data_IF_401044113599
#
_entry.id   IF_401044113599
#
_cell.length_a   1.000
_cell.length_b   1.000
_cell.length_c   1.000
_cell.angle_alpha   90.00
_cell.angle_beta   90.00
_cell.angle_gamma   90.00
#
_symmetry.space_group_name_H-M   'P 1'
#
loop_
_entity.id
_entity.type
_entity.pdbx_description
1 polymer ?
#
# COMPACT_ATOMS: atom_id res chain seq x y z
N UNK A 1 -15.14 -15.76 2.62
CA UNK A 1 -16.16 -14.59 2.89
C UNK A 1 -14.60 -14.11 1.95
N UNK A 2 -15.08 -13.92 0.55
CA UNK A 2 -14.31 -13.00 -0.69
C UNK A 2 -13.85 -12.05 -0.44
N UNK A 3 -12.66 -11.52 -1.71
CA UNK A 3 -12.83 -10.10 -2.27
C UNK A 3 -13.44 -9.60 -2.95
N UNK A 4 -14.38 -8.86 -2.45
CA UNK A 4 -15.96 -8.16 -2.89
C UNK A 4 -15.65 -6.77 -3.73
N UNK A 5 -16.76 -6.54 -4.36
CA UNK A 5 -16.84 -5.01 -5.11
C UNK A 5 -16.31 -3.98 -3.98
N UNK A 6 -16.53 -4.16 -2.78
CA UNK A 6 -15.79 -2.99 -2.22
C UNK A 6 -14.59 -2.35 -1.84
N UNK A 7 -14.05 -3.72 -1.80
CA UNK A 7 -11.85 -3.78 -2.38
C UNK A 7 -11.29 -3.98 -3.67
N UNK A 8 -12.79 -3.49 -4.81
CA UNK A 8 -12.20 -3.93 -5.88
C UNK A 8 -11.77 -2.36 -6.75
N UNK A 9 -11.04 -2.14 -6.85
CA UNK A 9 -10.55 -0.34 -7.99
C UNK A 9 -11.09 -1.11 -9.11
N UNK A 10 -11.77 0.02 -9.85
CA UNK A 10 -12.33 0.10 -10.90
C UNK A 10 -11.26 0.60 -11.85
N UNK A 11 -11.35 -0.40 -13.38
CA UNK A 11 -10.66 0.56 -14.35
C UNK A 11 -10.85 2.06 -14.34
N UNK A 12 -11.98 2.67 -14.20
CA UNK A 12 -11.74 4.34 -13.56
C UNK A 12 -10.72 4.94 -12.89
N UNK A 13 -10.75 4.13 -11.55
CA UNK A 13 -10.06 4.62 -10.47
C UNK A 13 -8.50 4.11 -10.82
N UNK A 14 -8.63 3.16 -11.51
CA UNK A 14 -6.69 3.00 -11.81
C UNK A 14 -6.26 4.07 -12.80
N UNK A 15 -7.02 4.25 -13.81
CA UNK A 15 -6.61 5.47 -14.91
C UNK A 15 -7.13 6.93 -14.14
N UNK A 16 -7.70 7.12 -13.23
CA UNK A 16 -7.84 8.50 -12.12
C UNK A 16 -7.47 7.77 -10.09
N UNK A 17 -5.83 7.42 -10.67
CA UNK A 17 -5.30 6.93 -9.36
C UNK A 17 -5.17 8.24 -8.61
N UNK A 18 -5.86 8.03 -7.02
CA UNK A 18 -6.27 9.39 -6.31
C UNK A 18 -4.27 9.56 -5.45
N UNK A 19 -3.73 8.46 -5.83
CA UNK A 19 -2.63 8.38 -5.07
C UNK A 19 -1.85 9.34 -6.02
N UNK A 20 -1.37 9.06 -7.35
CA UNK A 20 -0.83 9.66 -8.37
C UNK A 20 -1.31 10.79 -7.91
N UNK A 21 -2.33 10.96 -8.66
CA UNK A 21 -2.71 12.59 -8.31
C UNK A 21 -2.29 13.59 -7.18
N UNK A 22 -1.87 12.99 -6.43
CA UNK A 22 -0.89 13.36 -5.16
C UNK A 22 0.00 13.51 -5.09
N UNK A 23 0.84 12.56 -5.35
CA UNK A 23 2.49 12.44 -5.58
C UNK A 23 2.74 13.19 -6.40
N UNK A 24 2.13 13.24 -7.59
CA UNK A 24 2.46 14.23 -8.81
C UNK A 24 2.49 15.87 -9.10
N UNK A 25 1.46 16.25 -7.96
CA UNK A 25 1.11 17.74 -7.81
C UNK A 25 1.80 18.12 -6.32
N UNK A 26 2.31 16.86 -5.67
CA UNK A 26 3.79 17.82 -4.59
C UNK A 26 4.72 18.32 -4.52
N UNK A 27 4.97 19.58 -4.44
CA UNK A 27 6.16 20.44 -4.63
C UNK A 27 7.15 19.99 -3.52
N UNK A 28 7.17 18.83 -2.42
CA UNK A 28 8.14 18.73 -1.83
C UNK A 28 8.98 17.18 -1.70
N UNK A 29 7.99 16.83 -3.20
CA UNK A 29 8.76 15.35 -3.43
C UNK A 29 9.16 15.61 -4.81
N UNK A 30 9.72 14.43 -5.41
CA UNK A 30 9.68 14.04 -7.03
C UNK A 30 9.11 13.11 -7.24
N UNK A 31 8.25 12.70 -7.85
CA UNK A 31 7.86 11.13 -8.31
C UNK A 31 8.74 10.37 -9.32
N UNK A 32 9.70 9.63 -8.44
CA UNK A 32 10.68 8.82 -9.16
C UNK A 32 9.83 7.83 -10.34
N UNK A 33 8.78 6.88 -9.92
CA UNK A 33 8.27 6.15 -10.57
C UNK A 33 7.49 5.09 -9.91
N UNK A 34 6.89 3.89 -10.58
CA UNK A 34 5.97 3.20 -10.25
C UNK A 34 6.58 1.57 -10.22
N UNK A 35 6.37 1.16 -9.36
CA UNK A 35 6.35 -0.35 -9.47
C UNK A 35 5.06 -1.08 -9.08
N UNK A 36 4.93 -1.92 -10.48
CA UNK A 36 3.79 -2.71 -10.30
C UNK A 36 4.09 -4.41 -9.67
N UNK A 37 3.77 -4.52 -8.59
CA UNK A 37 3.93 -6.00 -8.19
C UNK A 37 3.15 -7.01 -8.19
N UNK A 38 3.31 -8.11 -8.61
CA UNK A 38 2.10 -9.02 -8.43
C UNK A 38 1.62 -9.92 -7.49
N UNK A 39 0.08 -10.30 -6.71
CA UNK A 39 0.58 -10.46 -5.94
C UNK A 39 0.58 -12.07 -5.48
N UNK A 40 1.50 -13.56 -5.75
CA UNK A 40 1.48 -14.78 -5.98
C UNK A 40 0.64 -14.96 -4.92
N UNK A 41 0.56 -16.55 -5.17
CA UNK A 41 -0.46 -17.18 -3.88
C UNK A 41 0.78 -18.19 -3.28
N UNK A 42 1.54 -18.65 -4.34
CA UNK A 42 2.84 -19.02 -3.03
C UNK A 42 3.06 -18.68 -1.93
N UNK A 43 3.40 -19.30 -1.10
CA UNK A 43 4.37 -18.42 0.14
C UNK A 43 5.95 -17.70 -0.62
N UNK A 44 6.51 -18.58 -1.48
CA UNK A 44 7.97 -18.72 -1.71
C UNK A 44 7.75 -17.63 -2.33
N UNK A 45 6.97 -17.22 -3.26
CA UNK A 45 7.11 -16.13 -4.96
C UNK A 45 6.27 -15.21 -3.83
N UNK A 46 5.81 -14.53 -2.87
CA UNK A 46 5.38 -14.04 -1.86
C UNK A 46 7.09 -13.00 -1.51
N UNK A 47 7.59 -14.34 -1.15
CA UNK A 47 8.84 -13.93 -0.38
C UNK A 47 9.74 -13.24 -1.20
N UNK A 48 9.55 -13.93 -2.63
CA UNK A 48 10.54 -13.41 -3.34
C UNK A 48 10.02 -12.48 -4.02
N UNK A 49 9.12 -11.65 -4.27
CA UNK A 49 8.57 -10.49 -5.23
C UNK A 49 8.75 -9.17 -3.82
N UNK A 50 8.88 -9.22 -2.96
CA UNK A 50 8.97 -8.45 -1.72
C UNK A 50 10.78 -8.36 -1.70
N UNK A 51 11.37 -9.07 -2.15
CA UNK A 51 12.66 -8.85 -2.06
C UNK A 51 13.39 -8.50 -3.42
N UNK A 52 12.67 -8.90 -4.39
CA UNK A 52 12.90 -8.08 -5.73
C UNK A 52 13.08 -6.51 -5.55
N UNK A 53 11.31 -6.32 -5.31
CA UNK A 53 11.00 -5.29 -5.05
C UNK A 53 11.72 -4.01 -4.37
N UNK A 54 12.44 -4.37 -3.36
CA UNK A 54 12.92 -4.09 -2.30
C UNK A 54 14.72 -3.61 -2.68
N UNK A 55 15.63 -4.40 -3.94
CA UNK A 55 15.92 -4.33 -4.68
C UNK A 55 16.45 -3.41 -5.28
N UNK A 56 14.53 -3.10 -5.98
CA UNK A 56 14.95 -2.08 -7.11
C UNK A 56 15.35 -1.11 -6.76
N UNK A 57 14.15 -0.64 -5.40
CA UNK A 57 14.42 0.71 -4.85
C UNK A 57 15.62 0.86 -4.71
N UNK A 58 16.14 -0.16 -3.60
CA UNK A 58 17.77 0.26 -3.31
C UNK A 58 18.75 1.25 -4.67
N UNK A 59 18.02 -0.02 -5.77
CA UNK A 59 19.29 0.26 -7.11
C UNK A 59 18.73 1.66 -7.50
N UNK A 60 17.20 2.51 -7.43
CA UNK A 60 16.96 3.60 -7.92
C UNK A 60 17.30 4.62 -7.11
N UNK A 61 17.45 4.02 -5.72
CA UNK A 61 17.96 4.99 -4.26
C UNK A 61 17.01 6.21 -4.05
N UNK A 62 15.74 5.86 -4.13
CA UNK A 62 14.73 6.28 -3.84
C UNK A 62 14.95 6.81 -2.31
N UNK A 63 14.11 8.05 -1.77
CA UNK A 63 14.58 8.63 -0.36
C UNK A 63 13.04 8.03 0.62
N UNK A 64 12.37 7.38 -0.22
CA UNK A 64 11.06 7.04 0.44
C UNK A 64 9.98 5.89 -0.66
N UNK A 65 9.11 5.43 -0.06
CA UNK A 65 7.90 4.23 -0.63
C UNK A 65 6.54 4.56 0.06
N UNK A 66 5.76 4.48 -0.99
CA UNK A 66 4.45 4.47 -0.49
C UNK A 66 3.94 2.68 -1.36
N UNK A 67 3.71 1.91 -0.26
CA UNK A 67 3.04 0.76 -0.79
C UNK A 67 1.25 0.32 -0.45
N UNK A 68 1.12 0.19 -1.68
CA UNK A 68 -0.56 -0.25 -2.09
C UNK A 68 -1.03 -1.18 -2.21
N UNK A 69 -2.14 -1.65 -1.72
CA UNK A 69 -2.11 -2.94 -1.57
C UNK A 69 -3.65 -3.09 -2.56
N UNK A 70 -4.22 -4.10 -3.23
CA UNK A 70 -5.77 -4.02 -3.78
C UNK A 70 -6.52 -5.44 -3.38
N UNK A 71 -6.61 -5.63 -2.04
CA UNK A 71 -6.56 -6.83 -1.48
C UNK A 71 -6.21 -7.17 0.54
N UNK A 72 -7.11 -7.93 0.64
CA UNK A 72 -7.04 -8.33 2.31
C UNK A 72 -6.62 -9.94 2.31
N UNK A 73 -6.15 -10.18 3.86
CA UNK A 73 -6.09 -11.78 3.47
C UNK A 73 -4.69 -12.21 3.28
N UNK A 74 -4.75 -13.15 2.30
CA UNK A 74 -3.68 -13.65 1.95
C UNK A 74 -2.66 -12.69 1.49
N UNK A 75 -3.56 -12.15 0.52
CA UNK A 75 -2.55 -10.57 -0.48
C UNK A 75 -1.72 -9.68 0.96
N UNK A 76 -2.00 -9.84 2.20
CA UNK A 76 -1.38 -8.95 3.14
C UNK A 76 -0.24 -9.85 3.37
N UNK A 77 0.19 -10.72 2.86
CA UNK A 77 1.46 -11.50 3.32
C UNK A 77 2.91 -11.42 2.95
N UNK A 78 2.40 -10.68 1.54
CA UNK A 78 3.54 -10.30 0.35
C UNK A 78 3.24 -8.63 0.54
N UNK A 79 2.03 -8.11 1.22
CA UNK A 79 2.53 -6.70 0.93
C UNK A 79 3.10 -6.70 2.42
N UNK A 80 2.90 -7.46 3.54
CA UNK A 80 3.54 -6.85 4.44
C UNK A 80 5.03 -7.33 4.69
N UNK A 81 5.43 -8.46 3.88
CA UNK A 81 6.83 -9.25 3.23
C UNK A 81 7.77 -7.65 2.51
N UNK A 82 7.10 -7.04 1.40
CA UNK A 82 7.26 -6.55 0.85
C UNK A 82 7.93 -4.86 1.32
N UNK A 83 7.16 -4.33 2.29
CA UNK A 83 7.10 -3.28 3.48
C UNK A 83 8.58 -4.08 4.71
N UNK A 84 8.47 -4.90 4.05
CA UNK A 84 9.68 -5.22 6.01
C UNK A 84 11.15 -5.69 4.75
N UNK A 85 11.45 -5.64 3.93
CA UNK A 85 12.36 -5.96 2.87
C UNK A 85 12.69 -4.56 2.67
N UNK A 86 11.61 -3.73 2.59
CA UNK A 86 12.04 -2.08 2.53
C UNK A 86 12.55 -1.90 3.38
N UNK A 87 12.04 -1.51 4.70
CA UNK A 87 12.48 -1.16 5.56
C UNK A 87 13.67 -1.80 6.37
N UNK A 88 14.10 -2.87 5.58
CA UNK A 88 15.72 -3.56 6.36
C UNK A 88 16.70 -2.91 5.72
N UNK A 89 16.57 -2.43 4.70
CA UNK A 89 17.17 -1.74 3.39
C UNK A 89 16.99 -0.02 3.96
N UNK A 90 16.67 0.79 5.02
CA UNK A 90 16.22 1.25 5.90
C UNK A 90 15.92 2.26 4.65
N UNK A 91 15.02 2.15 3.97
CA UNK A 91 14.26 2.87 3.21
C UNK A 91 12.94 3.26 3.67
N UNK A 92 12.65 4.71 3.96
CA UNK A 92 11.57 5.00 4.85
C UNK A 92 10.06 4.58 4.12
N UNK A 93 9.49 4.03 4.34
CA UNK A 93 8.40 3.75 3.61
C UNK A 93 6.70 3.41 4.73
N UNK A 94 5.64 3.58 4.02
CA UNK A 94 4.30 3.92 4.76
C UNK A 94 3.58 2.99 3.92
N UNK A 95 2.12 2.83 3.75
CA UNK A 95 1.27 2.23 2.63
C UNK A 95 -0.08 2.17 3.04
N UNK A 96 -1.07 1.84 2.17
CA UNK A 96 -2.49 1.82 2.26
C UNK A 96 -2.98 0.74 1.74
N UNK A 97 -3.54 0.03 2.74
CA UNK A 97 -4.17 -1.25 2.42
C UNK A 97 -6.18 -0.81 3.24
N UNK A 98 -7.11 -1.95 2.89
CA UNK A 98 -8.43 -2.00 3.50
C UNK A 98 -7.60 -2.36 4.81
N UNK A 99 -8.11 -2.44 6.05
CA UNK A 99 -7.70 -3.08 7.20
C UNK A 99 -9.30 -2.88 7.89
N UNK A 100 -9.93 -1.85 8.47
CA UNK A 100 -11.35 -2.04 9.07
C UNK A 100 -11.23 -2.98 9.83
N UNK A 101 -12.28 -3.83 10.40
CA UNK A 101 -12.77 -4.65 11.80
C UNK A 101 -12.15 -5.89 10.97
N UNK A 102 -12.65 -6.19 9.89
CA UNK A 102 -12.99 -7.86 9.40
C UNK A 102 -11.53 -7.86 8.30
N UNK A 103 -10.79 -7.11 7.67
CA UNK A 103 -9.31 -7.26 7.22
C UNK A 103 -8.05 -6.96 7.76
N UNK A 104 -8.19 -7.51 9.27
CA UNK A 104 -7.05 -7.17 10.18
C UNK A 104 -5.85 -7.82 9.01
N UNK A 105 -4.43 -7.33 9.14
CA UNK A 105 -2.89 -8.05 8.90
C UNK A 105 -3.00 -9.40 9.71
N UNK A 106 -3.02 -10.67 8.86
CA UNK A 106 -2.42 -11.90 9.03
C UNK A 106 -1.46 -12.20 9.68
N UNK A 107 -0.16 -11.02 9.49
CA UNK A 107 1.25 -10.88 9.49
C UNK A 107 1.43 -9.30 9.56
N UNK A 108 1.95 -9.22 10.69
CA UNK A 108 3.05 -7.32 10.76
C UNK A 108 4.13 -7.88 11.12
N UNK A 109 5.26 -6.79 10.57
CA UNK A 109 6.81 -6.37 11.34
C UNK A 109 6.42 -4.67 11.78
N UNK A 110 7.16 -4.53 12.31
CA UNK A 110 7.66 -3.31 12.77
C UNK A 110 7.93 -2.21 11.69
N UNK A 111 7.88 -2.24 10.84
CA UNK A 111 7.84 -1.15 9.57
C UNK A 111 6.56 -0.92 9.60
N UNK A 112 5.52 -1.53 9.49
CA UNK A 112 3.67 -1.46 9.25
C UNK A 112 3.64 -0.61 10.51
N UNK A 113 3.96 0.18 10.98
CA UNK A 113 3.62 1.40 12.09
C UNK A 113 3.62 2.31 11.54
N UNK A 114 3.09 3.16 9.96
CA UNK A 114 2.86 3.91 9.53
C UNK A 114 1.62 3.37 8.52
N UNK A 115 0.76 2.64 8.30
CA UNK A 115 -0.75 2.16 7.35
C UNK A 115 -1.72 2.98 7.25
N UNK A 116 -2.39 3.76 6.39
CA UNK A 116 -3.20 4.24 6.29
C UNK A 116 -4.45 2.99 6.11
N UNK A 117 -5.65 3.15 6.76
CA UNK A 117 -6.51 2.17 6.62
C UNK A 117 -7.20 3.02 5.37
N UNK A 118 -7.91 2.56 4.47
CA UNK A 118 -8.79 3.26 3.47
C UNK A 118 -10.17 2.87 3.64
N UNK A 119 -10.61 2.35 4.72
CA UNK A 119 -12.13 1.59 5.04
C UNK A 119 -12.68 3.06 4.99
N UNK A 120 -13.85 2.80 4.65
CA UNK A 120 -14.78 3.74 4.66
C UNK A 120 -16.30 3.81 5.50
N UNK A 121 -16.34 1.94 5.52
CA UNK A 121 -17.36 1.76 5.69
C UNK A 121 -17.66 1.93 7.01
N UNK A 122 -18.65 2.04 8.15
CA UNK A 122 -18.66 1.71 9.32
C UNK A 122 -18.58 0.76 9.87
N UNK A 123 -19.37 -0.53 9.67
CA UNK A 123 -18.89 -1.55 10.37
C UNK A 123 -17.29 -1.67 10.13
N UNK A 124 -16.82 -1.63 9.16
CA UNK A 124 -15.45 -1.80 8.91
C UNK A 124 -15.15 -3.56 8.17
N UNK A 125 -16.08 -4.10 7.54
CA UNK A 125 -16.21 -5.26 6.43
C UNK A 125 -16.22 -4.48 5.22
N UNK A 126 -15.98 -5.94 4.23
CA UNK A 126 -16.00 -5.85 3.09
C UNK A 126 -17.74 -5.73 2.91
N UNK A 127 -18.19 -4.86 2.20
CA UNK A 127 -20.17 -4.38 1.77
C UNK A 127 -20.18 -4.80 0.43
N UNK A 128 -19.83 -5.08 -0.46
CA UNK A 128 -20.08 -5.63 -1.94
C UNK A 128 -20.75 -4.37 -2.58
N UNK A 129 -20.92 -3.23 -1.93
CA UNK A 129 -20.73 -1.40 -2.42
C UNK A 129 -19.54 -1.08 -3.07
N UNK A 130 -19.67 -0.80 -4.71
CA UNK A 130 -18.50 -0.52 -5.07
C UNK A 130 -17.97 0.54 -4.98
N UNK A 131 -16.58 1.03 -4.39
CA UNK A 131 -15.63 2.24 -4.03
C UNK A 131 -15.93 2.37 -2.70
N UNK A 132 -16.69 1.42 -1.45
CA UNK A 132 -16.56 1.86 -0.10
C UNK A 132 -15.44 1.65 0.43
N UNK A 133 -14.22 0.57 0.20
CA UNK A 133 -12.79 0.59 0.51
C UNK A 133 -11.88 0.94 -0.37
N UNK A 134 -12.06 1.57 -0.91
CA UNK A 134 -11.16 1.72 -1.80
C UNK A 134 -10.32 3.31 -1.55
N UNK A 135 -9.27 3.66 -2.13
CA UNK A 135 -8.70 4.64 -1.85
C UNK A 135 -9.21 6.20 -2.35
N UNK A 136 -9.02 7.01 -1.31
CA UNK A 136 -9.56 8.45 -1.92
C UNK A 136 -8.16 9.55 -1.87
N UNK A 137 -8.46 10.61 -2.37
CA UNK A 137 -7.78 11.68 -2.58
C UNK A 137 -6.76 12.15 -0.76
N UNK A 138 -7.67 12.25 0.40
CA UNK A 138 -7.49 11.64 1.79
C UNK A 138 -6.37 11.04 2.42
N UNK A 139 -7.08 9.83 1.75
CA UNK A 139 -6.05 8.94 2.31
C UNK A 139 -4.51 8.62 1.92
N UNK A 140 -4.36 8.87 0.57
CA UNK A 140 -3.51 9.42 -0.22
C UNK A 140 -2.40 10.57 0.25
N UNK A 141 -3.33 11.78 0.70
CA UNK A 141 -2.73 12.68 1.10
C UNK A 141 -1.93 11.94 2.30
N UNK A 142 -2.58 11.27 3.62
CA UNK A 142 -2.18 10.65 5.16
C UNK A 142 -0.94 9.71 4.59
N UNK A 143 -0.91 9.35 3.69
CA UNK A 143 0.22 8.26 3.22
C UNK A 143 1.25 9.38 2.98
N UNK A 144 1.24 10.17 2.29
CA UNK A 144 2.26 11.17 1.75
C UNK A 144 2.82 12.05 2.93
N UNK A 145 2.17 12.37 3.80
CA UNK A 145 1.62 13.32 5.09
C UNK A 145 3.50 12.19 6.26
N UNK A 146 2.45 11.26 6.05
CA UNK A 146 3.41 10.19 7.03
C UNK A 146 4.61 9.67 6.52
N UNK A 147 4.96 9.75 4.96
CA UNK A 147 6.02 9.39 4.31
C UNK A 147 6.77 10.47 4.65
N UNK A 148 6.82 11.40 4.50
CA UNK A 148 7.24 12.83 4.75
C UNK A 148 8.00 12.82 5.90
N UNK A 149 6.86 12.78 6.89
CA UNK A 149 7.28 12.68 8.63
C UNK A 149 8.58 11.53 8.88
N UNK A 150 8.52 10.01 7.81
CA UNK A 150 9.38 9.36 8.17
C UNK A 150 10.79 9.32 7.29
N UNK A 151 10.62 10.40 6.37
CA UNK A 151 11.70 10.71 5.60
C UNK A 151 12.67 11.62 6.35
N UNK A 152 12.14 12.65 7.50
CA UNK A 152 12.53 13.35 8.35
C UNK A 152 13.60 12.94 9.19
N UNK A 153 13.54 12.04 9.74
CA UNK A 153 13.69 11.09 10.73
C UNK A 153 12.93 9.83 11.49
#
# INVERSE_FOLDING_TARGET
MGVGPSTKETTLHHFRDPLLDVLETDQDIDLTGVIIVGTPQSNDEKYFVGKRTAAWLEAMRVDGVIVSVDGWGNSHVDYANTIEEIGKRGIPVTGLSFIGTQANFVVKNQYMDAIVDINKSEAGIETENVGENNMNRLDARKALAFLKLKMRG
#
